data_IF_356355734209
#
_entry.id   IF_356355734209
#
_cell.length_a   1.000
_cell.length_b   1.000
_cell.length_c   1.000
_cell.angle_alpha   90.00
_cell.angle_beta   90.00
_cell.angle_gamma   90.00
#
_symmetry.space_group_name_H-M   'P 1'
#
loop_
_entity.id
_entity.type
_entity.pdbx_description
1 polymer ?
#
# COMPACT_ATOMS: atom_id res chain seq x y z
N UNK A 1 23.23 10.59 4.55
CA UNK A 1 21.80 10.09 5.30
C UNK A 1 21.19 8.56 4.54
N UNK A 2 21.59 7.53 5.24
CA UNK A 2 21.21 6.73 5.09
C UNK A 2 19.42 6.46 5.12
N UNK A 3 18.92 6.55 3.80
CA UNK A 3 17.77 6.38 3.12
C UNK A 3 17.69 4.32 3.45
N UNK A 4 16.88 4.17 4.32
CA UNK A 4 16.68 2.48 4.77
C UNK A 4 15.73 2.33 3.51
N UNK A 5 15.53 1.85 2.06
CA UNK A 5 14.99 1.16 1.37
C UNK A 5 14.22 0.21 2.42
N UNK A 6 13.68 0.52 2.83
CA UNK A 6 12.14 0.00 3.42
C UNK A 6 11.39 -1.28 2.35
N UNK A 7 12.55 -2.25 2.22
CA UNK A 7 11.76 -3.39 0.96
C UNK A 7 10.09 -3.29 1.28
N UNK A 8 9.96 -2.72 -0.33
CA UNK A 8 7.99 -2.68 -0.67
C UNK A 8 7.86 -3.91 -0.78
N UNK A 9 7.05 -4.26 0.27
CA UNK A 9 6.44 -5.60 0.43
C UNK A 9 5.66 -6.14 -1.05
N UNK A 10 5.65 -7.05 -1.38
CA UNK A 10 5.06 -7.31 -2.30
C UNK A 10 3.63 -7.59 -2.30
N UNK A 11 2.97 -7.17 -2.03
CA UNK A 11 1.20 -6.62 -2.01
C UNK A 11 1.19 -4.79 -2.39
N UNK A 12 2.13 -4.45 -1.49
CA UNK A 12 2.28 -3.24 -2.10
C UNK A 12 2.75 -2.82 -3.16
N UNK A 13 3.81 -3.28 -3.69
CA UNK A 13 4.09 -3.24 -5.07
C UNK A 13 3.36 -3.69 -5.73
N UNK A 14 2.53 -4.49 -5.71
CA UNK A 14 1.21 -5.05 -6.91
C UNK A 14 0.57 -4.21 -6.53
N UNK A 15 0.18 -3.28 -5.48
CA UNK A 15 -0.85 -2.41 -5.28
C UNK A 15 -0.75 -0.73 -6.24
N UNK A 16 0.66 -0.88 -6.26
CA UNK A 16 1.20 0.66 -6.64
C UNK A 16 1.27 0.46 -8.64
N UNK A 17 1.36 -0.79 -8.80
CA UNK A 17 1.71 -1.51 -10.01
C UNK A 17 -0.05 -0.97 -10.60
N UNK A 18 -1.20 -1.62 -10.48
CA UNK A 18 -2.26 -1.70 -10.86
C UNK A 18 -2.60 -0.33 -10.51
N UNK A 19 -2.14 0.42 -9.88
CA UNK A 19 -3.05 2.05 -10.22
C UNK A 19 -2.22 2.73 -11.16
N UNK A 20 -1.02 2.56 -11.13
CA UNK A 20 -0.10 3.34 -12.61
C UNK A 20 -0.94 2.54 -13.62
N UNK A 21 -1.45 1.56 -14.20
CA UNK A 21 -1.66 0.57 -14.84
C UNK A 21 -3.23 1.38 -15.50
N UNK A 22 -3.45 1.59 -14.25
CA UNK A 22 -4.91 2.35 -14.00
C UNK A 22 -5.13 3.70 -14.22
N UNK A 23 -3.98 4.03 -14.26
CA UNK A 23 -3.71 6.22 -14.64
C UNK A 23 -4.45 6.42 -13.56
N UNK A 24 -4.38 5.95 -12.12
CA UNK A 24 -4.89 6.38 -11.43
C UNK A 24 -4.01 7.99 -10.78
N UNK A 25 -4.84 8.99 -10.38
CA UNK A 25 -3.90 10.13 -10.11
C UNK A 25 -3.18 10.31 -8.89
N UNK A 26 -2.04 11.23 -8.62
CA UNK A 26 -0.87 10.64 -7.27
C UNK A 26 -1.64 10.70 -6.44
N UNK A 27 -2.73 11.56 -6.09
CA UNK A 27 -3.54 12.19 -5.11
C UNK A 27 -4.06 10.92 -4.92
N UNK A 28 -4.89 10.07 -5.65
CA UNK A 28 -5.68 8.91 -5.60
C UNK A 28 -4.85 8.06 -5.22
N UNK A 29 -3.82 7.58 -5.74
CA UNK A 29 -2.67 6.56 -5.14
C UNK A 29 -2.43 7.29 -4.09
N UNK A 30 -1.71 8.05 -2.95
CA UNK A 30 -1.28 8.62 -2.14
C UNK A 30 -2.63 8.37 -1.16
N UNK A 31 -4.24 8.35 -1.48
CA UNK A 31 -5.07 8.21 -0.44
C UNK A 31 -5.14 6.79 -0.50
N UNK A 32 -5.27 5.88 -1.72
CA UNK A 32 -5.11 4.31 -1.49
C UNK A 32 -4.05 3.81 -0.42
N UNK A 33 -2.96 4.19 -0.62
CA UNK A 33 -1.92 3.38 0.15
C UNK A 33 -1.95 3.83 2.14
N UNK A 34 -2.38 5.38 1.91
CA UNK A 34 -2.87 5.68 3.66
C UNK A 34 -4.15 4.90 3.80
N UNK A 35 -5.03 4.53 3.42
CA UNK A 35 -6.06 3.45 3.67
C UNK A 35 -5.68 2.43 4.33
N UNK A 36 -4.76 1.90 3.13
CA UNK A 36 -4.06 0.38 4.09
C UNK A 36 -3.83 0.92 4.86
N UNK A 37 -2.72 1.13 5.36
CA UNK A 37 -1.71 1.78 6.01
C UNK A 37 -2.41 2.11 7.66
N UNK A 38 -3.78 2.29 7.14
CA UNK A 38 -4.92 2.60 8.39
C UNK A 38 -5.21 1.41 8.46
N UNK A 39 -5.65 0.72 7.63
CA UNK A 39 -6.24 -0.83 8.19
C UNK A 39 -5.55 -1.56 8.29
N UNK A 40 -3.99 -1.66 8.41
CA UNK A 40 -2.92 -2.72 8.75
C UNK A 40 -3.37 -1.84 10.36
N UNK A 41 -2.79 -1.22 10.37
CA UNK A 41 -2.65 -0.56 12.13
C UNK A 41 -3.79 -1.39 12.84
N UNK A 42 -5.04 -1.24 12.19
CA UNK A 42 -6.00 -1.23 12.51
C UNK A 42 -6.52 -2.94 13.04
N UNK A 43 -6.29 -4.13 12.13
CA UNK A 43 -6.07 -5.06 11.76
C UNK A 43 -5.19 -5.60 13.03
N UNK A 44 -3.89 -5.06 13.14
CA UNK A 44 -2.77 -5.25 13.82
C UNK A 44 -1.57 -6.69 13.09
N UNK A 45 -2.34 -6.55 11.78
CA UNK A 45 -1.89 -7.99 11.07
C UNK A 45 -1.63 -7.70 9.37
N UNK A 46 -1.14 -8.25 8.80
CA UNK A 46 -0.92 -8.11 7.07
C UNK A 46 -2.40 -7.94 6.65
N UNK A 47 -2.30 -6.83 5.90
CA UNK A 47 -4.06 -6.67 5.30
C UNK A 47 -3.93 -8.19 4.36
N UNK A 48 -3.24 -8.70 3.41
CA UNK A 48 -3.65 -10.13 2.87
C UNK A 48 -4.03 -10.93 3.57
N UNK A 49 -4.21 -11.15 4.99
CA UNK A 49 -4.56 -11.68 5.94
C UNK A 49 -6.30 -11.24 6.42
N UNK A 50 -6.79 -10.40 5.64
CA UNK A 50 -7.97 -9.81 5.84
C UNK A 50 -8.89 -10.84 5.69
N UNK A 51 -10.04 -11.30 6.62
CA UNK A 51 -11.23 -11.95 6.22
C UNK A 51 -12.46 -10.71 6.54
N UNK A 52 -13.12 -11.43 5.60
CA UNK A 52 -14.35 -10.51 5.07
C UNK A 52 -15.61 -11.00 6.51
#
# INVERSE_FOLDING_TARGET
MTQSIQRISPLRQRMLDDMRMRKLSPKTQIGYVRAVKRFTRYLKRSPDTATA
#
